data_IF_745695775023
#
_entry.id   IF_745695775023
#
_cell.length_a   1.000
_cell.length_b   1.000
_cell.length_c   1.000
_cell.angle_alpha   90.00
_cell.angle_beta   90.00
_cell.angle_gamma   90.00
#
_symmetry.space_group_name_H-M   'P 1'
#
loop_
_entity.id
_entity.type
_entity.pdbx_description
1 polymer ?
#
# COMPACT_ATOMS: atom_id res chain seq x y z
N UNK A 1 -55.29 15.26 9.83
CA UNK A 1 -55.86 15.18 8.65
C UNK A 1 -55.08 13.79 8.34
N UNK A 2 -54.99 12.54 8.22
CA UNK A 2 -56.61 11.80 6.98
C UNK A 2 -56.19 12.74 5.76
N UNK A 3 -55.45 11.42 5.03
CA UNK A 3 -56.31 10.56 3.82
C UNK A 3 -55.36 9.14 3.58
N UNK A 4 -55.38 8.09 3.65
CA UNK A 4 -55.10 6.88 2.54
C UNK A 4 -56.63 6.91 2.27
N UNK A 5 -56.78 6.07 1.11
CA UNK A 5 -56.31 4.92 0.54
C UNK A 5 -56.44 4.09 -0.77
N UNK A 6 -56.22 3.30 -0.97
CA UNK A 6 -56.94 1.97 -1.98
C UNK A 6 -56.60 2.07 -3.33
N UNK A 7 -56.77 1.12 -4.03
CA UNK A 7 -56.89 -0.25 -4.27
C UNK A 7 -56.46 -0.69 -5.31
N UNK A 8 -56.32 -2.27 -5.24
CA UNK A 8 -57.32 -3.58 -6.52
C UNK A 8 -57.19 -3.05 -7.77
N UNK A 9 -57.03 -4.11 -8.12
CA UNK A 9 -57.88 -5.23 -8.81
C UNK A 9 -57.19 -6.13 -10.34
N UNK A 10 -56.63 -7.38 -9.91
CA UNK A 10 -57.61 -8.77 -9.96
C UNK A 10 -57.60 -9.38 -11.54
N UNK A 11 -56.85 -10.35 -11.59
CA UNK A 11 -57.73 -11.70 -12.08
C UNK A 11 -57.14 -12.16 -13.18
N UNK A 12 -57.10 -13.16 -13.81
CA UNK A 12 -58.09 -14.59 -14.22
C UNK A 12 -56.83 -15.27 -15.50
N UNK A 13 -56.46 -16.56 -14.89
CA UNK A 13 -57.10 -17.19 -15.32
C UNK A 13 -57.39 -18.04 -16.46
N UNK A 14 -57.17 -19.06 -17.43
CA UNK A 14 -57.47 -19.87 -17.97
C UNK A 14 -57.21 -21.37 -18.46
N UNK A 15 -57.72 -21.94 -17.42
CA UNK A 15 -57.17 -23.54 -18.37
C UNK A 15 -57.66 -24.06 -19.48
N UNK A 16 -56.90 -25.21 -19.89
CA UNK A 16 -57.28 -27.02 -20.60
C UNK A 16 -56.62 -27.64 -21.23
N UNK A 17 -55.92 -28.11 -21.14
CA UNK A 17 -57.04 -29.53 -21.21
C UNK A 17 -57.39 -30.39 -22.75
N UNK A 18 -56.73 -30.96 -22.85
CA UNK A 18 -56.88 -32.36 -23.26
C UNK A 18 -56.09 -33.48 -24.59
N UNK A 19 -55.45 -34.05 -23.79
CA UNK A 19 -56.01 -35.67 -24.18
C UNK A 19 -55.80 -36.42 -25.52
N UNK A 20 -54.59 -37.53 -25.11
CA UNK A 20 -54.26 -38.72 -25.92
C UNK A 20 -54.30 -39.16 -27.37
N UNK A 21 -53.52 -40.18 -27.28
CA UNK A 21 -53.71 -40.93 -28.18
C UNK A 21 -52.16 -41.96 -28.26
N UNK A 22 -52.50 -43.34 -27.53
CA UNK A 22 -51.75 -44.40 -28.29
C UNK A 22 -51.29 -44.75 -29.24
N UNK A 23 -50.10 -44.94 -29.59
CA UNK A 23 -49.70 -45.86 -30.62
C UNK A 23 -48.48 -46.86 -30.14
N UNK A 24 -48.65 -47.97 -29.76
CA UNK A 24 -47.94 -49.15 -29.48
C UNK A 24 -46.49 -49.22 -31.04
N UNK A 25 -45.45 -48.94 -30.63
CA UNK A 25 -44.60 -49.83 -31.73
C UNK A 25 -43.14 -50.49 -31.12
N UNK A 26 -43.18 -51.71 -30.61
CA UNK A 26 -41.97 -52.55 -30.15
C UNK A 26 -40.91 -52.63 -31.00
N UNK A 27 -39.71 -52.17 -30.95
CA UNK A 27 -38.80 -53.13 -31.72
C UNK A 27 -37.19 -52.44 -31.16
N UNK A 28 -36.63 -53.52 -30.35
CA UNK A 28 -35.15 -53.90 -30.54
C UNK A 28 -34.35 -52.93 -29.31
N UNK A 29 -33.79 -53.52 -28.01
CA UNK A 29 -32.78 -53.00 -27.23
C UNK A 29 -31.69 -53.13 -28.14
N UNK A 30 -30.71 -52.23 -28.21
CA UNK A 30 -29.41 -52.01 -28.05
C UNK A 30 -29.07 -51.45 -27.21
N UNK A 31 -28.49 -52.08 -26.12
CA UNK A 31 -27.84 -51.90 -24.74
C UNK A 31 -26.46 -50.68 -25.13
N UNK A 32 -26.37 -49.69 -25.67
CA UNK A 32 -25.61 -48.85 -25.46
C UNK A 32 -25.06 -48.49 -24.36
N UNK A 33 -24.29 -48.93 -23.66
CA UNK A 33 -23.67 -48.44 -22.13
C UNK A 33 -22.96 -47.03 -22.69
N UNK A 34 -23.88 -45.66 -21.78
CA UNK A 34 -23.23 -44.81 -21.94
C UNK A 34 -21.89 -44.32 -21.39
N UNK A 35 -20.97 -44.45 -22.04
CA UNK A 35 -19.82 -44.21 -21.52
C UNK A 35 -19.73 -42.90 -20.35
N UNK A 36 -19.32 -43.01 -19.31
CA UNK A 36 -19.04 -42.17 -18.32
C UNK A 36 -18.54 -40.95 -18.62
N UNK A 37 -19.07 -40.46 -19.11
CA UNK A 37 -18.74 -38.83 -19.38
C UNK A 37 -17.88 -38.10 -18.09
N UNK A 38 -16.56 -38.67 -18.35
CA UNK A 38 -15.82 -38.09 -16.76
C UNK A 38 -16.62 -36.45 -16.66
N UNK A 39 -17.00 -36.09 -16.19
CA UNK A 39 -17.35 -34.29 -15.36
C UNK A 39 -16.42 -33.83 -15.37
N UNK A 40 -15.84 -32.82 -16.20
CA UNK A 40 -14.69 -32.32 -15.75
C UNK A 40 -15.07 -31.86 -14.32
N UNK A 41 -13.86 -31.43 -13.59
CA UNK A 41 -13.38 -31.12 -12.23
C UNK A 41 -14.30 -29.94 -12.62
N UNK A 42 -14.71 -29.63 -11.39
CA UNK A 42 -15.40 -28.10 -11.35
C UNK A 42 -14.03 -26.95 -11.48
N UNK A 43 -14.23 -26.38 -12.61
CA UNK A 43 -13.22 -25.43 -13.04
C UNK A 43 -13.07 -24.16 -11.40
N UNK A 44 -11.65 -25.31 -11.14
CA UNK A 44 -11.70 -23.95 -9.74
C UNK A 44 -11.20 -22.83 -10.36
N UNK A 45 -11.65 -21.35 -10.38
CA UNK A 45 -11.87 -20.45 -10.53
C UNK A 45 -9.96 -19.88 -10.58
N UNK A 46 -9.56 -19.54 -11.38
CA UNK A 46 -7.93 -19.13 -10.85
C UNK A 46 -8.12 -17.63 -11.23
N UNK A 47 -7.26 -16.53 -10.32
CA UNK A 47 -7.34 -15.69 -10.31
C UNK A 47 -5.59 -15.42 -10.75
N UNK A 48 -5.18 -14.05 -11.70
CA UNK A 48 -4.40 -13.83 -12.25
C UNK A 48 -3.51 -12.65 -11.02
N UNK A 49 -2.67 -12.22 -10.69
CA UNK A 49 -1.92 -11.13 -10.30
C UNK A 49 -2.80 -9.95 -10.79
N UNK A 50 -2.60 -9.67 -12.20
CA UNK A 50 -2.85 -8.26 -12.77
C UNK A 50 -4.60 -8.04 -12.68
N UNK A 51 -5.67 -9.12 -12.29
CA UNK A 51 -7.08 -8.96 -11.64
C UNK A 51 -6.65 -8.26 -10.49
N UNK A 52 -5.73 -8.78 -9.18
CA UNK A 52 -5.84 -8.48 -8.04
C UNK A 52 -5.17 -7.03 -7.70
N UNK A 53 -4.05 -6.94 -8.61
CA UNK A 53 -3.90 -5.66 -8.69
C UNK A 53 -4.79 -4.42 -8.94
N UNK A 54 -5.60 -4.81 -10.49
CA UNK A 54 -6.53 -4.09 -10.88
C UNK A 54 -7.90 -3.75 -9.30
N UNK A 55 -7.67 -4.77 -8.66
CA UNK A 55 -8.65 -4.46 -7.71
C UNK A 55 -8.13 -3.96 -6.77
N UNK A 56 -7.18 -4.39 -5.90
CA UNK A 56 -6.60 -3.19 -4.95
C UNK A 56 -6.48 -1.78 -5.57
N UNK A 57 -5.80 -1.31 -6.83
CA UNK A 57 -5.96 0.01 -7.66
C UNK A 57 -7.53 0.66 -7.22
N UNK A 58 -8.52 -0.39 -7.21
CA UNK A 58 -9.58 0.18 -7.35
C UNK A 58 -10.24 0.76 -5.77
N UNK A 59 -9.84 -0.08 -4.99
CA UNK A 59 -10.49 -0.50 -3.56
C UNK A 59 -9.62 0.08 -2.52
N UNK A 60 -8.43 -0.43 -2.21
CA UNK A 60 -7.62 -0.04 -1.44
C UNK A 60 -7.75 1.81 -1.26
N UNK A 61 -7.70 2.19 0.13
CA UNK A 61 -8.30 2.97 1.01
C UNK A 61 -6.80 4.20 1.09
N UNK A 62 -5.80 3.65 1.16
CA UNK A 62 -4.79 4.58 1.19
C UNK A 62 -4.61 5.27 -0.21
N UNK A 63 -4.86 4.67 -1.34
CA UNK A 63 -5.13 5.91 -2.79
C UNK A 63 -6.25 6.66 -2.64
N UNK A 64 -7.45 6.49 -1.97
CA UNK A 64 -8.01 7.35 -1.54
C UNK A 64 -7.68 8.74 -0.71
N UNK A 65 -7.19 8.66 -0.14
CA UNK A 65 -6.37 8.96 1.26
C UNK A 65 -5.33 10.12 0.39
N UNK A 66 -4.61 9.24 -0.41
CA UNK A 66 -3.54 10.46 -1.21
C UNK A 66 -3.98 11.55 -2.37
N UNK A 67 -4.83 11.18 -2.98
CA UNK A 67 -5.89 11.46 -4.04
C UNK A 67 -6.60 12.95 -3.37
N UNK A 68 -7.14 12.35 -1.81
CA UNK A 68 -7.89 13.88 -1.00
C UNK A 68 -6.85 14.62 -0.25
N UNK A 69 -5.14 13.91 -0.58
CA UNK A 69 -4.31 15.28 -0.23
C UNK A 69 -3.92 15.86 -1.12
N UNK A 70 -4.36 15.50 -2.42
CA UNK A 70 -3.59 16.54 -3.57
C UNK A 70 -4.94 17.54 -3.61
N UNK A 71 -6.11 17.23 -3.32
CA UNK A 71 -6.98 17.75 -3.44
C UNK A 71 -6.91 19.27 -2.41
N UNK A 72 -5.95 18.82 -0.82
CA UNK A 72 -6.59 19.76 -0.05
C UNK A 72 -5.02 20.46 -0.30
N UNK A 73 -3.97 19.92 -1.01
CA UNK A 73 -3.42 20.92 -1.30
C UNK A 73 -3.62 21.77 -2.51
N UNK A 74 -4.33 21.72 -3.17
CA UNK A 74 -4.82 22.38 -4.12
C UNK A 74 -5.61 23.22 -3.78
N UNK A 75 -6.41 23.22 -2.85
CA UNK A 75 -7.19 23.90 -2.01
C UNK A 75 -6.62 25.03 -1.28
N UNK A 76 -5.14 24.66 -0.75
CA UNK A 76 -4.40 25.79 0.11
C UNK A 76 -3.62 26.67 -1.01
N UNK A 77 -3.05 25.96 -2.09
CA UNK A 77 -2.53 26.68 -2.86
C UNK A 77 -3.38 27.84 -3.72
N UNK A 78 -4.82 27.74 -4.01
CA UNK A 78 -5.86 28.58 -4.25
C UNK A 78 -6.02 29.71 -3.51
N UNK A 79 -6.60 29.41 -1.73
CA UNK A 79 -6.49 29.95 -0.69
C UNK A 79 -5.50 30.91 -0.52
N UNK A 80 -4.43 30.62 -0.64
CA UNK A 80 -2.69 31.38 -0.25
C UNK A 80 -3.00 32.42 -1.37
N UNK A 81 -3.07 32.63 -2.41
CA UNK A 81 -2.70 33.33 -3.76
C UNK A 81 -4.80 34.36 -3.41
N UNK A 82 -5.80 34.00 -2.82
CA UNK A 82 -6.48 35.47 -2.89
C UNK A 82 -6.26 36.61 -2.21
N UNK A 83 -6.42 37.60 -2.71
CA UNK A 83 -6.37 39.17 -2.06
C UNK A 83 -7.52 39.17 -0.37
N UNK A 84 -6.74 40.10 0.48
CA UNK A 84 -7.46 39.55 1.39
C UNK A 84 -8.97 40.68 0.99
N UNK A 85 -10.07 40.27 1.76
CA UNK A 85 -11.30 40.78 1.74
C UNK A 85 -11.35 42.05 2.05
N UNK A 86 -12.03 42.88 1.39
CA UNK A 86 -12.58 44.55 2.12
C UNK A 86 -13.21 44.65 3.08
N UNK A 87 -12.76 45.45 4.09
CA UNK A 87 -13.05 45.75 5.54
C UNK A 87 -14.25 46.33 5.38
N UNK A 88 -15.85 46.51 5.56
CA UNK A 88 -16.89 47.57 6.11
C UNK A 88 -17.07 47.78 7.37
N UNK A 89 -16.90 49.07 7.37
CA UNK A 89 -17.38 49.95 8.84
C UNK A 89 -17.91 50.95 9.14
N UNK A 90 -18.27 51.15 10.45
CA UNK A 90 -18.71 52.07 10.75
C UNK A 90 -17.25 52.96 11.09
N UNK A 91 -17.58 53.87 11.55
CA UNK A 91 -16.44 55.36 12.33
C UNK A 91 -17.35 56.72 12.97
N UNK A 92 -16.93 56.82 14.12
CA UNK A 92 -17.75 57.79 15.13
C UNK A 92 -16.08 58.04 15.39
N UNK A 93 -16.29 59.43 15.47
CA UNK A 93 -15.37 60.51 16.06
C UNK A 93 -15.84 61.45 16.97
N UNK A 94 -14.92 61.87 17.79
CA UNK A 94 -15.96 63.31 18.77
C UNK A 94 -17.01 63.10 18.95
N UNK A 95 -17.56 62.01 19.34
CA UNK A 95 -19.02 61.74 19.75
C UNK A 95 -19.12 63.24 21.16
N UNK A 96 -19.61 63.73 21.07
CA UNK A 96 -20.05 64.63 22.14
C UNK A 96 -21.48 64.28 22.97
N UNK A 97 -21.67 64.54 24.02
CA UNK A 97 -23.29 64.45 24.49
C UNK A 97 -24.22 63.05 24.30
N UNK A 98 -24.83 62.88 25.11
CA UNK A 98 -25.25 61.71 25.99
C UNK A 98 -26.21 60.91 24.74
N UNK A 99 -26.45 61.32 23.30
CA UNK A 99 -27.81 61.37 22.48
C UNK A 99 -27.29 60.59 20.93
N UNK A 100 -25.82 60.53 21.21
CA UNK A 100 -25.21 60.25 20.07
C UNK A 100 -24.83 61.19 18.76
N UNK A 101 -26.10 62.74 18.90
CA UNK A 101 -26.12 63.76 18.21
C UNK A 101 -24.70 64.67 17.78
N UNK A 102 -23.46 64.59 18.29
CA UNK A 102 -22.16 65.35 17.77
C UNK A 102 -21.43 64.51 17.17
N UNK A 103 -20.62 65.14 17.46
CA UNK A 103 -19.04 64.35 16.17
C UNK A 103 -19.13 64.02 14.95
N UNK A 104 -18.24 63.75 14.06
CA UNK A 104 -18.32 62.77 12.73
C UNK A 104 -18.75 61.09 12.84
N UNK A 105 -19.95 61.46 12.37
CA UNK A 105 -20.07 59.49 12.07
C UNK A 105 -20.31 58.87 10.57
N UNK A 106 -19.68 58.10 10.46
CA UNK A 106 -19.79 57.49 9.15
C UNK A 106 -19.32 55.89 8.53
N UNK A 107 -19.31 55.77 7.37
CA UNK A 107 -18.90 54.84 7.16
C UNK A 107 -17.78 54.51 6.34
N UNK A 108 -16.86 53.51 6.35
CA UNK A 108 -15.37 53.32 5.28
C UNK A 108 -15.69 51.85 4.70
N UNK A 109 -14.72 51.74 3.55
CA UNK A 109 -14.46 50.81 2.82
C UNK A 109 -12.63 50.88 2.93
N UNK A 110 -12.33 49.48 3.77
CA UNK A 110 -10.60 49.19 3.85
C UNK A 110 -10.22 48.84 2.79
N UNK A 111 -9.30 48.38 1.81
CA UNK A 111 -8.27 47.13 1.49
C UNK A 111 -7.33 47.21 1.69
N UNK A 112 -6.68 46.19 1.48
CA UNK A 112 -5.06 46.02 1.93
C UNK A 112 -4.76 45.54 0.65
N UNK A 113 -4.01 46.15 -0.45
CA UNK A 113 -3.70 45.85 -1.56
C UNK A 113 -1.96 44.70 -1.17
N UNK A 114 -2.33 43.94 -1.54
CA UNK A 114 -0.64 42.77 -1.13
C UNK A 114 0.57 43.54 -2.78
N UNK A 115 1.40 43.85 -2.35
CA UNK A 115 2.41 44.72 -3.57
C UNK A 115 3.22 43.06 -3.37
N UNK A 116 4.29 43.46 -4.45
CA UNK A 116 5.49 42.48 -5.21
C UNK A 116 5.36 41.37 -5.28
N UNK A 117 4.04 40.66 -5.87
CA UNK A 117 3.74 39.50 -6.35
C UNK A 117 3.71 38.58 -5.06
N UNK A 118 3.11 38.86 -3.77
CA UNK A 118 4.01 38.44 -2.62
C UNK A 118 2.52 36.76 -2.94
N UNK A 119 1.08 37.45 -3.18
CA UNK A 119 0.28 36.14 -3.31
C UNK A 119 0.81 35.24 -4.98
N UNK A 120 1.31 35.83 -5.53
CA UNK A 120 1.79 34.78 -6.38
C UNK A 120 3.38 33.79 -5.97
N UNK A 121 3.90 34.67 -4.88
CA UNK A 121 5.02 33.64 -4.48
C UNK A 121 4.18 32.67 -3.28
N UNK A 122 3.22 33.26 -2.46
CA UNK A 122 2.74 32.10 -1.69
C UNK A 122 1.98 31.08 -2.46
N UNK A 123 1.81 31.17 -3.58
CA UNK A 123 0.75 30.14 -4.64
C UNK A 123 1.87 29.16 -4.96
N UNK A 124 3.51 29.97 -5.37
CA UNK A 124 4.52 28.75 -5.74
C UNK A 124 4.94 27.87 -4.39
N UNK A 125 4.98 28.32 -3.48
CA UNK A 125 5.19 27.56 -2.10
C UNK A 125 4.27 26.37 -2.40
N UNK A 126 2.90 26.41 -2.30
CA UNK A 126 1.82 25.41 -2.35
C UNK A 126 1.75 24.87 -3.33
N UNK A 127 2.39 25.29 -4.58
CA UNK A 127 2.12 24.30 -5.83
C UNK A 127 3.55 23.32 -5.89
N UNK A 128 4.90 23.62 -5.22
CA UNK A 128 5.34 22.85 -4.87
C UNK A 128 4.98 21.99 -3.36
N UNK A 129 4.54 22.21 -3.07
CA UNK A 129 3.68 21.23 -1.94
C UNK A 129 2.96 19.96 -2.90
N UNK A 130 1.86 20.77 -3.07
CA UNK A 130 0.74 19.88 -4.17
C UNK A 130 1.40 18.67 -5.48
N UNK A 131 2.60 19.37 -5.76
CA UNK A 131 3.76 18.43 -6.71
C UNK A 131 4.46 17.30 -5.66
N UNK A 132 4.50 17.86 -4.51
CA UNK A 132 5.05 16.43 -3.51
C UNK A 132 3.80 15.49 -3.59
N UNK A 133 2.45 16.51 -3.02
CA UNK A 133 0.93 15.23 -3.08
C UNK A 133 1.29 14.59 -4.44
N UNK A 134 1.36 14.81 -5.50
CA UNK A 134 1.41 14.40 -6.95
C UNK A 134 2.33 13.27 -6.67
N UNK A 135 3.18 13.48 -6.48
CA UNK A 135 4.71 12.03 -6.62
C UNK A 135 4.29 11.27 -5.31
N UNK A 136 3.74 11.69 -4.07
CA UNK A 136 3.31 10.44 -2.90
C UNK A 136 2.15 9.99 -3.39
N UNK A 137 1.47 10.12 -4.10
CA UNK A 137 0.14 9.39 -4.88
C UNK A 137 0.73 8.79 -5.95
N UNK A 138 2.00 8.63 -6.81
CA UNK A 138 1.95 8.05 -7.40
C UNK A 138 3.33 7.07 -6.85
N UNK A 139 3.52 6.79 -6.06
CA UNK A 139 4.53 6.62 -4.85
C UNK A 139 3.52 5.19 -4.03
N UNK A 140 2.71 5.91 -4.01
CA UNK A 140 1.80 4.62 -3.00
C UNK A 140 0.77 4.11 -4.26
N UNK A 141 0.72 4.25 -5.12
CA UNK A 141 0.16 3.36 -6.34
C UNK A 141 1.28 2.35 -6.34
N UNK A 142 2.90 2.50 -6.27
CA UNK A 142 3.14 1.98 -6.97
C UNK A 142 3.65 0.47 -5.77
N UNK A 143 3.49 1.29 -4.52
CA UNK A 143 3.52 0.95 -3.21
C UNK A 143 2.13 -0.63 -2.85
N UNK A 144 1.20 0.12 -3.66
CA UNK A 144 -0.09 -1.21 -3.30
C UNK A 144 0.24 -1.94 -3.95
N UNK A 145 0.24 -1.84 -5.73
CA UNK A 145 0.59 -2.83 -6.60
C UNK A 145 2.11 -3.56 -6.30
N UNK A 146 3.06 -3.17 -5.53
CA UNK A 146 4.31 -4.13 -4.96
C UNK A 146 3.65 -4.88 -3.93
N UNK A 147 3.28 -4.50 -2.99
CA UNK A 147 2.48 -5.13 -1.82
C UNK A 147 1.71 -6.29 -2.20
N UNK A 148 0.46 -5.70 -2.96
CA UNK A 148 -0.33 -6.99 -4.02
C UNK A 148 0.93 -7.99 -4.65
N UNK A 149 1.51 -7.79 -5.38
CA UNK A 149 2.73 -8.61 -6.06
C UNK A 149 3.25 -9.68 -5.18
N UNK A 150 3.86 -9.15 -3.59
CA UNK A 150 4.90 -9.22 -2.55
C UNK A 150 3.71 -10.65 -2.05
N UNK A 151 2.21 -10.44 -1.78
CA UNK A 151 1.33 -11.09 -1.03
C UNK A 151 0.79 -12.32 -2.52
N UNK A 152 1.10 -11.90 -3.21
CA UNK A 152 0.53 -12.94 -3.94
C UNK A 152 1.43 -14.29 -4.00
N UNK A 153 3.21 -13.78 -4.45
CA UNK A 153 4.57 -14.16 -4.15
C UNK A 153 4.42 -15.36 -2.98
N UNK A 154 4.13 -14.67 -1.16
CA UNK A 154 4.01 -15.66 -0.15
C UNK A 154 2.56 -16.58 -0.22
N UNK A 155 1.42 -15.83 -1.13
CA UNK A 155 0.09 -17.07 -1.29
C UNK A 155 0.20 -18.19 -2.42
N UNK A 156 1.04 -17.75 -3.25
CA UNK A 156 1.78 -18.93 -3.93
C UNK A 156 3.04 -20.02 -3.74
N UNK A 157 3.88 -19.45 -2.62
CA UNK A 157 4.39 -20.10 -1.84
C UNK A 157 3.59 -20.81 -0.92
N UNK A 158 2.69 -20.58 -0.40
CA UNK A 158 1.73 -21.25 0.78
C UNK A 158 1.19 -22.70 -0.38
N UNK A 159 0.51 -22.21 -1.30
CA UNK A 159 0.19 -22.97 -1.93
C UNK A 159 0.93 -24.47 -2.64
N UNK A 160 2.05 -23.71 -3.08
CA UNK A 160 3.18 -25.23 -3.58
C UNK A 160 3.75 -25.79 -2.30
N UNK A 161 4.04 -24.92 -1.02
CA UNK A 161 4.20 -25.67 0.27
C UNK A 161 3.00 -26.66 0.49
N UNK A 162 2.16 -26.30 0.99
CA UNK A 162 0.82 -26.99 1.12
C UNK A 162 0.68 -28.05 0.14
N UNK A 163 0.35 -28.27 -1.25
CA UNK A 163 0.90 -29.52 -2.31
C UNK A 163 1.87 -30.16 -2.09
N UNK A 164 3.42 -29.57 -2.14
CA UNK A 164 4.57 -30.15 -0.95
C UNK A 164 4.19 -30.94 0.17
N UNK A 165 3.63 -30.43 1.28
CA UNK A 165 3.02 -31.08 2.40
C UNK A 165 2.04 -32.46 2.27
N UNK A 166 1.11 -32.13 1.71
CA UNK A 166 0.33 -33.20 1.21
C UNK A 166 1.24 -34.81 0.39
N UNK A 167 1.91 -34.24 -0.52
CA UNK A 167 2.73 -35.48 -0.95
C UNK A 167 3.63 -35.93 -0.11
N UNK A 168 4.51 -35.14 1.02
CA UNK A 168 4.99 -35.68 1.78
C UNK A 168 4.66 -36.62 3.23
N UNK A 169 3.17 -35.90 3.48
CA UNK A 169 2.54 -36.52 4.52
C UNK A 169 2.17 -38.14 3.63
N UNK A 170 1.58 -37.87 2.81
CA UNK A 170 1.14 -39.45 2.10
C UNK A 170 2.37 -40.34 2.04
N UNK A 171 3.47 -39.92 1.63
CA UNK A 171 4.83 -40.89 1.05
C UNK A 171 5.17 -41.31 3.07
N UNK A 172 4.88 -40.32 4.05
CA UNK A 172 5.76 -40.84 5.35
C UNK A 172 4.56 -41.81 5.88
N UNK A 173 3.17 -41.51 5.82
CA UNK A 173 2.08 -42.75 5.80
C UNK A 173 2.35 -44.11 4.98
N UNK A 174 2.61 -43.67 3.85
CA UNK A 174 3.07 -45.28 2.79
C UNK A 174 4.28 -45.63 3.69
N UNK A 175 5.21 -45.18 4.12
CA UNK A 175 6.31 -45.97 4.63
C UNK A 175 6.01 -46.21 6.09
N UNK A 176 5.25 -45.92 6.96
CA UNK A 176 4.33 -46.58 7.88
C UNK A 176 3.52 -47.75 7.90
N UNK A 177 2.87 -47.74 6.83
CA UNK A 177 2.70 -48.93 6.09
C UNK A 177 3.61 -50.19 5.71
N UNK A 178 4.67 -49.77 5.23
CA UNK A 178 5.94 -50.81 4.62
C UNK A 178 6.34 -51.32 6.20
N UNK A 179 6.44 -50.21 6.71
CA UNK A 179 7.13 -50.61 8.53
C UNK A 179 6.19 -51.87 9.07
N UNK A 180 5.08 -51.34 8.97
CA UNK A 180 4.13 -52.39 9.88
C UNK A 180 3.81 -53.87 9.36
N UNK A 181 4.03 -53.68 7.68
CA UNK A 181 3.91 -55.13 6.84
C UNK A 181 5.04 -55.89 6.74
N UNK A 182 6.48 -55.37 7.29
CA UNK A 182 7.55 -55.86 7.32
C UNK A 182 7.72 -56.71 8.49
N UNK A 183 7.20 -55.89 9.96
CA UNK A 183 7.12 -56.15 10.85
C UNK A 183 6.50 -57.79 11.44
N UNK A 184 4.84 -57.36 10.38
CA UNK A 184 4.43 -58.69 10.26
C UNK A 184 4.62 -59.99 9.97
N UNK A 185 6.18 -59.77 9.07
CA UNK A 185 6.45 -61.13 8.41
C UNK A 185 7.92 -61.83 9.42
N UNK A 186 8.14 -60.42 10.49
CA UNK A 186 9.06 -60.41 11.05
C UNK A 186 10.75 -59.94 10.33
N UNK A 187 10.37 -59.35 10.04
CA UNK A 187 11.42 -58.25 8.91
C UNK A 187 11.65 -57.06 8.91
N UNK A 188 11.32 -56.50 9.93
CA UNK A 188 11.53 -54.84 10.79
C UNK A 188 11.33 -55.15 12.13
N UNK A 189 11.87 -54.98 13.06
CA UNK A 189 11.95 -54.37 14.86
C UNK A 189 10.86 -53.21 15.08
N UNK A 190 10.24 -53.84 16.40
CA UNK A 190 8.81 -53.06 16.91
C UNK A 190 9.74 -51.33 17.14
N UNK A 191 11.08 -50.94 17.69
CA UNK A 191 11.44 -49.53 17.49
C UNK A 191 11.32 -48.83 16.08
N UNK A 192 11.27 -49.80 14.74
CA UNK A 192 10.98 -49.37 13.72
C UNK A 192 9.95 -49.02 12.93
N UNK A 193 8.97 -49.59 13.53
CA UNK A 193 7.69 -49.50 13.30
C UNK A 193 7.12 -48.22 14.18
N UNK A 194 7.67 -47.82 15.44
CA UNK A 194 7.40 -47.01 16.39
C UNK A 194 7.77 -45.73 15.67
N UNK A 195 8.86 -45.82 14.97
CA UNK A 195 9.42 -44.35 14.89
C UNK A 195 9.12 -43.77 13.29
N UNK A 196 8.58 -44.58 12.56
CA UNK A 196 7.74 -44.59 11.44
C UNK A 196 6.66 -43.82 11.66
N UNK A 197 5.87 -44.19 12.47
CA UNK A 197 4.61 -44.15 13.08
C UNK A 197 5.08 -42.30 14.03
N UNK A 198 5.91 -42.16 14.16
CA UNK A 198 6.31 -41.07 14.78
C UNK A 198 6.28 -39.61 13.66
N UNK A 199 6.85 -40.32 12.67
CA UNK A 199 7.60 -39.26 11.38
C UNK A 199 6.21 -38.98 10.57
N UNK A 200 5.19 -40.08 10.61
CA UNK A 200 3.59 -40.03 9.99
C UNK A 200 3.39 -38.98 10.75
N UNK A 201 3.56 -39.18 12.06
CA UNK A 201 2.08 -37.93 12.68
C UNK A 201 3.47 -36.47 13.01
N UNK A 202 4.36 -36.42 12.96
CA UNK A 202 5.08 -35.33 12.57
C UNK A 202 4.83 -34.81 10.79
N UNK A 203 4.63 -35.38 9.88
CA UNK A 203 3.87 -35.35 8.67
C UNK A 203 2.82 -34.59 8.58
N UNK A 204 2.01 -35.31 9.06
CA UNK A 204 0.63 -34.67 9.11
C UNK A 204 0.45 -33.56 10.01
N UNK A 205 0.91 -32.98 11.22
CA UNK A 205 0.89 -32.09 11.83
C UNK A 205 1.45 -30.70 11.26
N UNK A 206 2.71 -30.94 9.91
CA UNK A 206 3.11 -30.04 9.27
C UNK A 206 2.17 -30.02 7.79
N UNK A 207 1.57 -30.63 7.30
CA UNK A 207 0.30 -30.42 6.84
C UNK A 207 -0.91 -29.52 6.86
N UNK A 208 -0.77 -30.01 8.64
CA UNK A 208 -2.33 -29.05 8.99
C UNK A 208 -1.66 -27.70 9.18
N UNK A 209 -0.19 -27.58 9.32
CA UNK A 209 0.21 -26.17 9.88
C UNK A 209 0.56 -25.55 8.11
N UNK A 210 0.50 -25.73 7.29
CA UNK A 210 0.73 -25.65 6.14
C UNK A 210 -0.97 -25.17 5.63
N UNK A 211 -1.88 -25.80 5.89
CA UNK A 211 -3.20 -25.22 5.59
C UNK A 211 -3.65 -24.44 5.88
N UNK A 212 -3.17 -24.24 7.35
CA UNK A 212 -3.79 -22.37 8.43
C UNK A 212 -2.88 -21.66 7.64
N UNK A 213 -1.62 -21.94 7.40
CA UNK A 213 -0.72 -20.96 6.93
C UNK A 213 -0.94 -20.01 5.45
N UNK A 214 -1.43 -20.92 4.65
CA UNK A 214 -2.52 -20.39 3.41
C UNK A 214 -3.58 -19.91 3.43
N UNK A 215 -4.29 -20.18 4.56
CA UNK A 215 -5.73 -19.40 5.25
C UNK A 215 -4.91 -17.84 5.29
N UNK A 216 -3.97 -18.04 6.23
CA UNK A 216 -3.40 -16.83 7.07
C UNK A 216 -3.15 -16.10 5.71
N UNK A 217 -2.37 -16.18 4.62
CA UNK A 217 -1.68 -15.55 3.89
C UNK A 217 -2.77 -15.33 2.68
N UNK A 218 -3.86 -16.07 2.32
CA UNK A 218 -4.93 -15.42 1.82
C UNK A 218 -5.31 -14.53 2.25
N UNK A 219 -5.97 -14.41 3.21
CA UNK A 219 -6.42 -13.31 4.37
C UNK A 219 -5.95 -11.82 4.20
N UNK A 220 -3.99 -11.81 4.50
CA UNK A 220 -3.51 -11.20 3.73
C UNK A 220 -3.85 -10.44 2.75
N UNK A 221 -4.10 -11.15 1.61
CA UNK A 221 -3.78 -10.64 0.22
C UNK A 221 -5.01 -10.14 0.57
N UNK A 222 -6.04 -10.93 1.02
CA UNK A 222 -7.63 -10.07 0.61
C UNK A 222 -7.63 -9.02 1.06
N UNK A 223 -6.97 -8.60 2.45
CA UNK A 223 -6.67 -7.62 3.03
C UNK A 223 -6.06 -6.30 2.24
N UNK A 224 -4.96 -6.32 1.33
CA UNK A 224 -4.57 -5.82 0.78
C UNK A 224 -5.08 -4.85 -0.46
N UNK A 225 -5.81 -6.45 -1.09
CA UNK A 225 -6.73 -6.12 -2.45
C UNK A 225 -7.65 -5.03 -1.64
N UNK A 226 -7.96 -4.89 -0.59
CA UNK A 226 -9.29 -4.46 -0.23
C UNK A 226 -10.39 -4.85 -0.41
N UNK A 227 -10.34 -6.00 -0.19
CA UNK A 227 -11.56 -7.10 -0.42
C UNK A 227 -11.26 -8.51 0.48
N UNK A 228 -11.76 -7.93 2.02
CA UNK A 228 -11.95 -9.12 2.90
C UNK A 228 -12.43 -10.31 2.70
N UNK A 229 -13.54 -10.28 1.99
CA UNK A 229 -14.64 -11.31 1.87
C UNK A 229 -14.09 -12.30 0.50
N UNK A 230 -12.40 -11.92 0.08
CA UNK A 230 -12.46 -12.62 -1.35
C UNK A 230 -12.41 -13.46 -0.96
N UNK A 231 -12.98 -14.89 -1.67
CA UNK A 231 -12.69 -16.34 -1.52
C UNK A 231 -11.44 -16.69 -2.03
N UNK A 232 -11.36 -17.67 -1.24
CA UNK A 232 -10.10 -18.52 -1.43
C UNK A 232 -10.03 -19.36 -2.79
N UNK A 233 -8.98 -18.98 -4.04
CA UNK A 233 -9.21 -19.31 -5.31
C UNK A 233 -7.80 -20.37 -5.14
N UNK A 234 -7.46 -20.93 -6.42
CA UNK A 234 -5.91 -20.60 -6.92
C UNK A 234 -5.35 -19.96 -7.74
N UNK A 235 -4.27 -19.53 -7.23
CA UNK A 235 -3.35 -18.73 -8.03
C UNK A 235 -2.75 -19.08 -9.90
N UNK A 236 -2.25 -18.27 -10.45
CA UNK A 236 -1.69 -18.72 -11.47
C UNK A 236 -0.42 -18.21 -11.41
N UNK A 237 0.03 -19.63 -12.04
CA UNK A 237 2.14 -19.23 -12.44
C UNK A 237 3.04 -20.05 -11.48
N UNK A 238 3.96 -19.71 -11.61
CA UNK A 238 4.42 -20.72 -10.32
C UNK A 238 5.59 -19.95 -9.71
N UNK A 239 6.36 -19.66 -8.78
CA UNK A 239 7.52 -19.10 -7.87
C UNK A 239 8.45 -18.64 -8.89
N UNK A 240 9.14 -19.88 -9.75
CA UNK A 240 10.06 -19.69 -10.64
C UNK A 240 10.15 -19.25 -11.57
N UNK A 241 8.84 -18.30 -12.04
CA UNK A 241 8.69 -17.32 -13.05
C UNK A 241 8.41 -16.27 -12.22
N UNK A 242 8.72 -15.99 -11.59
CA UNK A 242 8.70 -14.52 -10.55
C UNK A 242 10.03 -14.20 -10.06
N UNK A 243 11.26 -14.82 -10.47
CA UNK A 243 12.43 -14.49 -10.09
C UNK A 243 12.92 -13.96 -11.34
N UNK A 244 13.06 -12.58 -10.99
CA UNK A 244 14.09 -11.81 -12.09
C UNK A 244 15.62 -11.92 -11.71
N UNK A 245 16.03 -11.32 -13.07
CA UNK A 245 17.49 -11.20 -13.79
C UNK A 245 18.25 -10.24 -12.34
N UNK A 246 19.45 -9.78 -13.26
CA UNK A 246 20.60 -9.03 -12.59
C UNK A 246 20.46 -8.29 -11.72
N UNK A 247 20.26 -8.43 -10.38
CA UNK A 247 20.52 -7.31 -9.52
C UNK A 247 21.16 -5.91 -9.31
N UNK A 248 22.40 -6.18 -10.25
CA UNK A 248 23.86 -5.28 -10.19
C UNK A 248 23.36 -3.83 -10.72
N UNK A 249 22.54 -3.47 -11.38
CA UNK A 249 22.29 -2.61 -11.95
C UNK A 249 20.59 -1.91 -10.89
N UNK A 250 20.27 -2.25 -10.10
CA UNK A 250 19.26 -2.14 -9.96
C UNK A 250 19.31 -1.12 -8.71
N UNK A 251 20.20 -1.00 -7.64
CA UNK A 251 20.72 -0.17 -7.05
C UNK A 251 21.25 1.47 -7.25
N UNK A 252 21.63 1.43 -8.76
CA UNK A 252 21.76 2.83 -8.93
C UNK A 252 20.01 3.68 -9.36
N UNK A 253 19.69 2.76 -9.57
CA UNK A 253 18.11 2.96 -10.27
C UNK A 253 17.54 3.23 -9.27
N UNK A 254 17.75 2.63 -8.31
CA UNK A 254 16.90 3.08 -6.68
C UNK A 254 17.13 4.39 -6.12
N UNK A 255 18.65 4.41 -6.13
CA UNK A 255 19.32 6.08 -5.80
C UNK A 255 18.81 6.99 -6.46
N UNK A 256 18.92 7.04 -7.81
CA UNK A 256 18.67 7.97 -8.76
C UNK A 256 17.10 8.53 -9.08
N UNK A 257 16.20 7.08 -9.20
CA UNK A 257 14.96 7.31 -9.68
C UNK A 257 14.14 7.26 -8.56
N UNK A 258 14.08 7.11 -7.33
CA UNK A 258 13.19 6.56 -6.24
C UNK A 258 12.20 7.51 -5.86
N UNK A 259 10.59 7.71 -6.21
CA UNK A 259 9.73 8.42 -5.73
C UNK A 259 10.67 9.34 -4.55
N UNK A 260 11.11 8.95 -3.49
CA UNK A 260 11.12 9.23 -2.07
C UNK A 260 12.25 10.37 -2.85
N UNK A 261 13.27 9.88 -3.11
CA UNK A 261 14.25 10.63 -3.62
C UNK A 261 13.85 12.05 -4.44
N UNK A 262 12.62 11.87 -5.36
CA UNK A 262 11.88 12.91 -6.03
C UNK A 262 11.21 14.03 -5.09
N UNK A 263 10.57 13.21 -4.03
CA UNK A 263 9.65 13.93 -2.82
C UNK A 263 10.84 14.80 -2.39
N UNK A 264 11.93 14.41 -2.05
CA UNK A 264 13.38 15.71 -1.56
C UNK A 264 13.84 16.54 -2.54
N UNK A 265 14.02 16.05 -3.20
CA UNK A 265 13.69 17.16 -4.55
C UNK A 265 13.12 18.53 -4.05
N UNK A 266 11.77 17.91 -4.52
CA UNK A 266 10.75 18.46 -4.42
C UNK A 266 10.70 19.83 -3.29
N UNK A 267 11.01 19.04 -2.13
CA UNK A 267 11.09 19.98 -0.99
C UNK A 267 12.46 21.00 -1.35
N UNK A 268 13.56 20.60 -1.71
CA UNK A 268 14.41 21.79 -2.08
C UNK A 268 13.46 23.03 -2.94
N UNK A 269 12.86 22.25 -3.89
CA UNK A 269 12.13 23.70 -4.35
C UNK A 269 10.84 24.32 -3.64
N UNK A 270 10.62 23.67 -2.78
CA UNK A 270 9.57 24.28 -1.91
C UNK A 270 10.65 25.55 -0.95
N UNK A 271 11.63 24.63 -0.21
CA UNK A 271 12.43 26.17 0.06
C UNK A 271 12.96 26.78 -0.21
N UNK A 272 13.31 26.52 -1.65
CA UNK A 272 13.93 28.13 -2.65
C UNK A 272 12.63 28.88 -2.49
N UNK A 273 11.42 28.14 -2.76
CA UNK A 273 10.03 29.43 -2.95
C UNK A 273 9.73 30.12 -2.08
N UNK A 274 9.98 29.27 -0.67
CA UNK A 274 9.67 30.25 0.54
C UNK A 274 10.82 30.97 0.91
N UNK A 275 12.06 30.86 0.87
CA UNK A 275 13.47 31.85 0.51
C UNK A 275 12.96 32.94 -0.15
N UNK A 276 12.39 32.24 -1.61
CA UNK A 276 12.43 33.70 -2.39
C UNK A 276 10.66 34.37 -2.13
N UNK A 277 9.67 34.35 -1.09
CA UNK A 277 8.98 34.84 -0.48
C UNK A 277 8.91 35.94 0.68
N UNK A 278 10.31 35.36 1.37
CA UNK A 278 10.78 35.65 2.99
C UNK A 278 11.52 36.97 2.14
N UNK A 279 12.30 36.76 1.04
CA UNK A 279 12.82 37.96 0.80
C UNK A 279 12.10 38.86 0.09
N UNK A 280 11.10 38.96 -0.34
CA UNK A 280 10.01 40.17 -0.86
C UNK A 280 8.97 40.35 0.62
N UNK A 281 9.13 39.94 1.44
CA UNK A 281 8.02 40.38 2.77
C UNK A 281 8.16 42.05 3.35
N UNK A 282 9.76 42.28 2.74
CA UNK A 282 9.96 43.48 3.63
C UNK A 282 9.43 44.88 2.63
N UNK A 283 8.86 44.57 1.23
CA UNK A 283 8.78 45.34 0.47
C UNK A 283 6.91 45.87 1.31
N UNK A 284 6.52 46.91 1.15
CA UNK A 284 5.32 47.19 1.88
C UNK A 284 4.12 46.67 1.09
N UNK A 285 2.70 46.55 1.93
CA UNK A 285 1.70 46.59 1.08
C UNK A 285 0.94 47.96 0.99
N UNK A 286 -0.02 48.07 0.47
CA UNK A 286 -0.87 49.30 0.17
C UNK A 286 -2.07 49.11 0.82
N UNK A 287 -2.27 50.01 2.05
CA UNK A 287 -3.48 50.14 2.82
C UNK A 287 -4.67 51.36 2.51
N UNK A 288 -5.32 51.06 1.38
CA UNK A 288 -6.31 51.98 0.83
C UNK A 288 -7.36 52.37 2.16
N UNK A 289 -7.77 53.17 2.20
CA UNK A 289 -9.11 53.35 2.80
C UNK A 289 -9.69 54.43 2.97
N UNK A 290 -11.09 54.76 2.69
CA UNK A 290 -12.16 55.74 1.96
C UNK A 290 -13.22 55.46 2.46
N UNK A 291 -14.32 56.93 3.23
CA UNK A 291 -15.41 57.03 3.14
C UNK A 291 -16.33 58.02 3.37
N UNK A 292 -16.94 58.06 4.13
CA UNK A 292 -18.10 59.08 3.86
C UNK A 292 -18.52 59.21 5.66
N UNK A 293 -18.88 60.70 6.17
CA UNK A 293 -18.76 61.17 7.46
C UNK A 293 -19.95 62.24 7.10
N UNK A 294 -20.52 62.47 8.32
CA UNK A 294 -21.14 63.24 8.70
C UNK A 294 -21.24 63.98 9.61
N UNK A 295 -20.25 65.08 9.82
CA UNK A 295 -19.55 66.14 10.41
C UNK A 295 -21.19 67.12 10.89
N UNK A 296 -21.57 66.76 12.32
CA UNK A 296 -22.15 67.65 12.73
C UNK A 296 -21.50 68.80 13.47
N UNK A 297 -20.71 69.32 13.55
CA UNK A 297 -19.66 70.52 14.03
C UNK A 297 -20.27 71.49 13.40
N UNK A 298 -20.86 72.99 14.26
CA UNK A 298 -20.92 73.98 13.82
C UNK A 298 -19.97 74.62 13.33
N UNK A 299 -20.32 74.96 11.67
CA UNK A 299 -19.69 76.13 11.20
C UNK A 299 -19.30 77.46 11.98
N UNK A 300 -18.07 78.04 12.97
CA UNK A 300 -18.29 79.25 13.87
C UNK A 300 -18.77 80.36 13.51
N UNK A 301 -18.90 81.18 12.54
CA UNK A 301 -19.48 82.06 12.19
C UNK A 301 -21.21 81.89 11.38
N UNK A 302 -21.66 80.67 11.22
CA UNK A 302 -23.06 80.79 10.73
C UNK A 302 -23.69 79.82 11.17
N UNK A 303 -23.49 78.90 12.43
CA UNK A 303 -24.48 77.95 12.89
C UNK A 303 -24.91 76.79 12.20
N UNK A 304 -24.24 76.87 10.75
CA UNK A 304 -24.65 75.44 10.38
C UNK A 304 -23.76 74.19 10.26
N UNK A 305 -24.17 73.30 9.99
CA UNK A 305 -23.37 72.16 10.49
C UNK A 305 -22.69 71.66 9.35
N UNK A 306 -21.31 71.01 9.55
CA UNK A 306 -20.37 71.48 8.18
C UNK A 306 -20.77 70.29 7.31
N UNK A 307 -22.19 69.44 7.59
CA UNK A 307 -22.80 68.65 6.82
C UNK A 307 -21.69 67.30 6.23
N UNK A 308 -22.18 66.65 5.29
CA UNK A 308 -21.35 65.46 4.21
C UNK A 308 -19.91 65.67 4.00
N UNK A 309 -19.13 64.68 4.64
CA UNK A 309 -17.66 64.72 3.92
C UNK A 309 -17.18 63.59 3.96
N UNK A 310 -16.32 63.61 2.68
CA UNK A 310 -15.84 62.48 2.05
C UNK A 310 -14.35 62.50 2.58
N UNK A 311 -13.15 61.12 2.98
CA UNK A 311 -12.51 60.94 3.00
C UNK A 311 -11.97 59.90 2.11
N UNK A 312 -10.42 60.09 1.75
CA UNK A 312 -9.65 58.61 1.43
C UNK A 312 -8.17 58.70 1.88
N UNK A 313 -7.34 57.71 2.42
CA UNK A 313 -6.19 57.73 3.01
C UNK A 313 -5.55 56.72 2.23
N UNK A 314 -4.44 56.87 1.92
CA UNK A 314 -3.47 56.32 1.48
C UNK A 314 -2.09 55.70 2.39
N UNK A 315 -1.99 54.45 2.61
CA UNK A 315 -1.02 54.16 4.19
C UNK A 315 -0.26 53.33 3.93
N UNK A 316 1.21 53.46 3.67
CA UNK A 316 2.62 52.31 3.57
C UNK A 316 3.24 52.34 5.10
N UNK A 317 3.32 50.84 5.17
CA UNK A 317 3.90 50.68 6.24
C UNK A 317 5.25 50.22 5.99
N UNK A 318 6.05 51.35 6.67
CA UNK A 318 7.78 51.09 6.03
C UNK A 318 8.57 50.19 6.93
N UNK A 319 9.07 49.15 6.82
CA UNK A 319 9.86 48.23 7.11
C UNK A 319 11.42 48.87 7.73
N UNK A 320 11.26 49.68 8.35
CA UNK A 320 12.93 50.20 9.26
C UNK A 320 13.54 49.33 10.33
N UNK A 321 12.94 48.16 11.02
CA UNK A 321 13.09 47.75 12.30
C UNK A 321 13.54 46.38 11.84
N UNK A 322 12.17 45.99 11.68
CA UNK A 322 12.06 44.74 11.00
C UNK A 322 11.62 44.30 9.50
N UNK A 323 13.02 44.06 9.01
CA UNK A 323 13.00 43.67 7.25
C UNK A 323 13.09 42.38 7.01
N UNK A 324 12.05 41.44 8.01
CA UNK A 324 12.27 40.07 7.55
C UNK A 324 12.99 39.33 7.99
N UNK A 325 14.54 39.79 8.61
CA UNK A 325 16.07 39.17 8.14
C UNK A 325 16.28 37.96 9.09
N UNK A 326 15.23 37.71 10.22
CA UNK A 326 15.17 36.13 10.91
C UNK A 326 14.36 35.65 9.81
N UNK A 327 13.33 35.69 9.50
CA UNK A 327 12.24 34.91 8.88
C UNK A 327 13.71 34.14 7.18
N UNK A 328 14.23 35.19 6.82
CA UNK A 328 14.84 35.22 5.88
C UNK A 328 16.03 34.30 6.36
N UNK A 329 16.65 34.15 7.53
CA UNK A 329 18.04 33.45 8.06
C UNK A 329 17.12 31.92 7.80
N UNK A 330 16.10 31.89 8.89
CA UNK A 330 15.43 30.72 9.39
C UNK A 330 15.10 30.18 7.53
N UNK A 331 14.80 30.72 6.66
CA UNK A 331 14.41 30.13 5.16
C UNK A 331 15.59 29.21 4.56
N UNK A 332 16.72 30.13 4.80
CA UNK A 332 18.28 29.70 4.06
C UNK A 332 18.57 28.69 5.11
N UNK A 333 18.45 28.18 5.88
CA UNK A 333 18.61 27.42 7.13
C UNK A 333 17.45 26.06 6.44
N UNK A 334 16.54 26.51 6.20
CA UNK A 334 15.21 25.17 5.82
C UNK A 334 15.95 24.98 4.52
N UNK A 335 16.47 25.86 3.40
CA UNK A 335 17.00 25.43 2.23
C UNK A 335 18.15 24.76 2.34
N UNK A 336 19.21 24.68 3.24
CA UNK A 336 20.46 24.10 3.51
C UNK A 336 20.12 22.60 3.91
N UNK A 337 19.17 22.51 4.75
CA UNK A 337 18.60 21.47 5.44
C UNK A 337 17.78 20.40 4.42
N UNK A 338 17.02 21.13 3.59
CA UNK A 338 16.47 20.20 2.53
C UNK A 338 17.18 20.05 1.59
N UNK A 339 18.61 20.45 1.50
CA UNK A 339 19.35 20.03 0.49
C UNK A 339 20.43 18.60 1.37
N UNK A 340 20.72 18.75 2.69
CA UNK A 340 20.86 17.65 3.16
C UNK A 340 20.62 16.44 3.26
N UNK A 341 18.47 16.63 3.36
CA UNK A 341 17.74 15.78 3.22
C UNK A 341 17.58 14.76 1.68
N UNK A 342 17.88 15.64 0.28
CA UNK A 342 18.59 14.84 -0.15
C UNK A 342 19.52 13.80 -0.21
N UNK A 343 20.72 14.49 0.18
CA UNK A 343 21.63 13.30 0.29
C UNK A 343 21.60 12.30 1.58
N UNK A 344 20.97 12.89 2.27
CA UNK A 344 20.47 11.26 3.45
C UNK A 344 19.23 10.82 3.15
N UNK A 345 18.68 10.72 2.19
CA UNK A 345 17.86 9.82 1.58
C UNK A 345 18.58 9.06 0.64
N UNK A 346 19.50 9.68 -0.22
CA UNK A 346 20.20 8.35 -1.07
C UNK A 346 20.83 7.66 -0.28
N UNK A 347 21.64 8.04 1.13
CA UNK A 347 22.37 7.29 1.50
C UNK A 347 21.39 6.10 2.43
N UNK A 348 20.14 6.25 2.65
CA UNK A 348 19.35 5.48 3.39
C UNK A 348 18.75 4.26 2.79
N UNK A 349 18.58 4.61 1.04
CA UNK A 349 18.23 3.64 0.19
C UNK A 349 19.44 2.93 -0.50
N UNK A 350 20.74 3.67 -0.35
CA UNK A 350 22.03 2.58 -0.41
C UNK A 350 21.97 1.75 0.79
N UNK A 351 21.60 1.97 2.10
CA UNK A 351 21.85 0.98 2.62
C UNK A 351 21.09 -0.05 2.89
N UNK A 352 19.66 0.52 2.97
CA UNK A 352 18.52 -0.30 2.34
C UNK A 352 18.61 -1.61 1.43
N UNK A 353 19.12 -1.28 0.60
CA UNK A 353 19.31 -2.11 -1.12
C UNK A 353 20.68 -2.59 -0.42
N UNK A 354 21.53 -2.47 -0.38
CA UNK A 354 22.90 -3.66 0.13
C UNK A 354 21.78 -4.80 0.90
N UNK A 355 21.45 -4.53 1.98
CA UNK A 355 20.75 -5.76 2.73
C UNK A 355 20.00 -7.00 1.81
N UNK A 356 18.69 -6.16 1.46
CA UNK A 356 18.05 -6.63 0.08
C UNK A 356 18.71 -7.38 -1.09
N UNK A 357 19.83 -6.57 -1.79
CA UNK A 357 20.95 -7.32 -2.78
C UNK A 357 21.22 -8.81 -2.35
N UNK A 358 22.16 -8.43 -0.96
CA UNK A 358 22.58 -9.31 -0.52
C UNK A 358 21.86 -10.87 0.14
N UNK A 359 20.13 -10.74 0.26
CA UNK A 359 19.52 -11.42 0.85
C UNK A 359 19.07 -12.13 -0.60
N UNK A 360 18.78 -11.47 -1.97
CA UNK A 360 18.63 -11.51 -2.93
C UNK A 360 19.31 -12.87 -3.34
N UNK A 361 20.37 -12.26 -3.74
CA UNK A 361 21.71 -13.16 -4.15
C UNK A 361 21.96 -14.33 -3.32
N UNK A 362 21.74 -14.23 -2.26
CA UNK A 362 22.18 -15.95 -1.44
C UNK A 362 20.85 -16.87 -1.47
N UNK A 363 19.54 -16.12 -1.48
CA UNK A 363 18.32 -16.95 -1.96
C UNK A 363 18.25 -17.79 -3.50
N UNK A 364 19.08 -16.60 -4.45
CA UNK A 364 18.44 -17.16 -5.62
C UNK A 364 19.79 -18.02 -5.97
N UNK A 365 20.69 -18.34 -5.54
CA UNK A 365 22.01 -19.22 -5.17
C UNK A 365 21.07 -20.02 -4.87
N UNK A 366 21.09 -20.08 -3.64
CA UNK A 366 20.39 -21.70 -3.10
C UNK A 366 19.52 -22.11 -3.85
N UNK A 367 18.04 -21.17 -4.07
CA UNK A 367 17.05 -22.33 -5.03
C UNK A 367 17.73 -22.55 -5.66
N UNK A 368 18.86 -22.07 -7.08
CA UNK A 368 19.24 -22.68 -7.98
C UNK A 368 20.53 -24.20 -7.74
N UNK A 369 21.03 -24.61 -6.28
CA UNK A 369 21.98 -25.24 -5.95
C UNK A 369 21.01 -26.16 -5.27
N UNK A 370 19.94 -25.71 -4.86
CA UNK A 370 18.80 -26.90 -4.42
C UNK A 370 18.14 -27.60 -5.63
N UNK A 371 17.60 -26.90 -6.50
CA UNK A 371 16.83 -27.19 -7.58
C UNK A 371 17.78 -28.16 -8.63
N UNK A 372 19.02 -27.91 -8.90
CA UNK A 372 19.88 -28.68 -9.74
C UNK A 372 20.79 -29.34 -9.47
N UNK A 373 21.30 -29.64 -7.77
CA UNK A 373 22.73 -30.26 -7.50
C UNK A 373 21.95 -31.19 -5.82
N UNK A 374 21.57 -30.58 -5.47
CA UNK A 374 21.14 -31.35 -3.61
C UNK A 374 19.57 -32.50 -4.18
N UNK A 375 18.74 -31.75 -4.37
CA UNK A 375 17.02 -32.48 -4.28
C UNK A 375 17.44 -33.47 -5.47
N UNK A 376 17.88 -33.71 -6.51
CA UNK A 376 17.93 -34.47 -7.69
C UNK A 376 19.26 -35.75 -6.62
N UNK A 377 20.08 -35.50 -6.39
CA UNK A 377 21.20 -36.45 -5.20
C UNK A 377 20.64 -36.83 -4.54
N UNK A 378 19.77 -35.85 -3.35
CA UNK A 378 19.25 -36.43 -2.28
C UNK A 378 17.95 -37.44 -2.75
N UNK A 379 17.36 -37.18 -3.56
CA UNK A 379 15.92 -38.22 -4.26
C UNK A 379 16.75 -39.83 -4.63
N UNK A 380 17.96 -39.28 -5.23
CA UNK A 380 18.65 -40.86 -5.79
C UNK A 380 19.37 -41.43 -4.85
N UNK A 381 19.59 -41.05 -3.68
CA UNK A 381 20.09 -41.16 -2.53
C UNK A 381 18.93 -42.41 -1.82
N UNK A 382 17.81 -41.65 -1.69
CA UNK A 382 16.42 -42.31 -1.07
C UNK A 382 16.05 -43.12 -1.60
N UNK A 383 15.89 -43.37 -3.04
CA UNK A 383 15.41 -44.49 -3.58
C UNK A 383 16.22 -45.57 -3.64
N UNK A 384 17.85 -45.40 -3.85
CA UNK A 384 18.58 -46.59 -3.69
C UNK A 384 18.22 -46.90 -2.05
N UNK A 385 18.52 -46.13 -0.69
CA UNK A 385 18.02 -46.78 0.25
C UNK A 385 16.82 -47.39 0.46
N UNK A 386 15.69 -46.73 -0.10
CA UNK A 386 14.17 -47.55 -0.05
C UNK A 386 14.35 -49.15 -1.09
N UNK A 387 15.06 -49.05 -2.20
CA UNK A 387 15.29 -50.38 -3.12
C UNK A 387 15.78 -51.17 -2.15
N UNK A 388 17.04 -51.03 -1.73
CA UNK A 388 18.11 -51.99 -0.72
C UNK A 388 16.84 -52.06 0.60
N UNK A 389 16.41 -51.39 1.02
CA UNK A 389 15.33 -51.76 2.60
C UNK A 389 14.18 -52.85 1.99
N UNK A 390 13.86 -52.94 1.13
CA UNK A 390 13.01 -54.18 0.15
C UNK A 390 13.45 -55.28 -0.24
N UNK A 391 14.77 -55.16 0.09
CA UNK A 391 15.75 -56.13 -0.64
C UNK A 391 16.49 -56.91 0.68
N UNK A 392 15.91 -56.06 1.97
CA UNK A 392 16.98 -56.92 3.11
C UNK A 392 18.10 -56.35 3.19
N UNK A 393 18.77 -55.23 2.44
CA UNK A 393 19.91 -54.99 2.09
C UNK A 393 20.50 -53.69 2.98
N UNK A 394 19.25 -53.01 3.24
CA UNK A 394 19.73 -51.81 4.42
C UNK A 394 18.86 -52.05 5.26
N UNK A 395 19.07 -51.14 6.85
CA UNK A 395 18.81 -50.85 7.88
C UNK A 395 17.56 -49.63 7.42
N UNK A 396 16.50 -49.81 8.41
CA UNK A 396 15.75 -49.03 8.35
C UNK A 396 15.74 -47.27 8.56
N UNK A 397 16.60 -47.41 9.13
CA UNK A 397 17.11 -45.66 9.76
C UNK A 397 17.80 -45.02 8.52
N UNK A 398 18.47 -45.69 7.41
CA UNK A 398 19.37 -45.10 6.60
C UNK A 398 18.07 -44.81 5.77
N UNK A 399 16.90 -45.52 5.17
CA UNK A 399 16.27 -44.70 4.78
C UNK A 399 15.40 -43.79 5.18
N UNK A 400 15.09 -43.72 6.55
CA UNK A 400 14.52 -42.54 7.11
C UNK A 400 15.25 -41.56 7.22
N UNK A 401 16.74 -41.32 7.39
CA UNK A 401 17.67 -40.43 7.07
C UNK A 401 17.81 -39.39 5.51
N UNK A 402 17.34 -40.33 4.68
CA UNK A 402 17.47 -40.05 3.69
C UNK A 402 16.47 -39.66 3.05
N UNK A 403 15.10 -39.72 3.15
CA UNK A 403 13.92 -39.26 3.35
C UNK A 403 13.48 -37.90 4.26
N UNK A 404 13.70 -37.70 4.95
CA UNK A 404 13.98 -36.48 5.90
C UNK A 404 15.12 -35.80 5.56
N UNK A 405 16.45 -36.10 4.80
CA UNK A 405 16.80 -34.72 4.04
C UNK A 405 16.60 -34.21 2.65
N UNK A 406 15.70 -35.35 1.67
CA UNK A 406 15.00 -34.70 0.81
C UNK A 406 14.14 -34.37 0.54
N UNK A 407 13.43 -34.28 1.97
CA UNK A 407 12.10 -33.20 2.35
C UNK A 407 12.24 -32.26 2.92
N UNK A 408 13.24 -31.89 4.34
CA UNK A 408 13.67 -30.93 4.17
C UNK A 408 14.51 -30.01 3.16
N UNK A 409 15.17 -30.57 2.20
CA UNK A 409 15.84 -29.99 1.02
C UNK A 409 14.83 -29.17 0.41
N UNK A 410 13.86 -30.41 -0.09
CA UNK A 410 12.38 -29.28 -1.01
C UNK A 410 11.52 -28.71 -0.03
N UNK A 411 11.48 -28.34 1.28
CA UNK A 411 11.03 -27.49 1.92
C UNK A 411 12.34 -26.22 1.32
N UNK A 412 13.16 -26.52 1.32
CA UNK A 412 14.09 -25.33 1.51
C UNK A 412 13.99 -24.72 0.58
N UNK A 413 13.69 -25.49 -0.55
CA UNK A 413 14.24 -24.98 -1.99
C UNK A 413 12.70 -24.01 -2.08
N UNK A 414 11.73 -24.03 -1.45
CA UNK A 414 9.95 -23.41 -1.67
C UNK A 414 10.76 -21.80 -1.27
N UNK A 415 11.38 -22.16 0.55
CA UNK A 415 11.21 -20.71 0.91
C UNK A 415 12.45 -20.07 0.33
N UNK A 416 13.45 -21.09 -0.50
CA UNK A 416 14.17 -20.14 -0.99
C UNK A 416 13.82 -19.08 -2.20
N UNK A 417 12.76 -20.15 -3.33
CA UNK A 417 12.05 -19.15 -4.24
C UNK A 417 11.22 -18.03 -3.67
N UNK A 418 10.44 -18.23 -2.72
CA UNK A 418 10.03 -17.46 -2.12
C UNK A 418 10.82 -16.00 -1.80
N UNK A 419 11.57 -16.45 -1.37
CA UNK A 419 12.54 -15.18 -0.33
C UNK A 419 13.01 -14.60 -1.66
N UNK A 420 13.41 -15.01 -2.82
CA UNK A 420 14.17 -14.95 -4.17
C UNK A 420 13.26 -13.79 -4.66
N UNK A 421 12.32 -14.37 -4.89
CA UNK A 421 11.17 -13.63 -5.66
C UNK A 421 11.18 -12.25 -5.09
N UNK A 422 10.35 -12.55 -3.74
CA UNK A 422 9.89 -11.28 -2.67
C UNK A 422 11.31 -9.80 -2.84
N UNK A 423 12.40 -10.36 -2.56
CA UNK A 423 13.68 -10.06 -2.82
C UNK A 423 13.65 -9.32 -4.03
N UNK A 424 13.58 -9.74 -5.55
CA UNK A 424 13.28 -9.33 -6.51
C UNK A 424 12.20 -8.15 -6.76
N UNK A 425 11.54 -8.30 -6.28
CA UNK A 425 10.23 -7.32 -6.29
C UNK A 425 10.30 -6.25 -5.45
N UNK A 426 10.91 -6.39 -4.67
CA UNK A 426 11.41 -5.31 -3.55
C UNK A 426 12.43 -4.11 -4.11
N UNK A 427 13.35 -4.89 -4.68
CA UNK A 427 14.50 -4.30 -5.47
C UNK A 427 14.10 -3.48 -6.67
N UNK A 428 12.83 -4.07 -7.36
CA UNK A 428 12.42 -3.94 -8.83
C UNK A 428 11.12 -2.01 -8.41
N UNK A 429 10.86 -2.39 -7.26
CA UNK A 429 9.84 -1.29 -6.90
C UNK A 429 10.57 -0.53 -5.82
N UNK A 430 11.91 0.17 -6.05
CA UNK A 430 12.11 0.67 -5.57
C UNK A 430 12.36 1.25 -3.67
N UNK A 431 12.39 -0.34 -3.13
CA UNK A 431 12.23 -0.78 -1.66
C UNK A 431 10.70 -0.67 -1.34
N UNK A 432 9.52 -0.35 -1.99
CA UNK A 432 8.64 0.14 -1.30
C UNK A 432 7.38 -1.38 -1.04
N UNK A 433 7.40 -1.38 0.16
CA UNK A 433 6.22 -2.46 0.96
C UNK A 433 5.31 -1.44 0.98
N UNK A 434 4.42 -2.35 2.33
CA UNK A 434 3.46 -1.73 3.13
C UNK A 434 2.24 -0.92 2.28
N UNK A 435 1.69 -1.71 1.61
CA UNK A 435 0.48 -0.96 0.40
C UNK A 435 -0.86 -0.31 1.47
N UNK A 436 -0.74 -0.79 2.80
CA UNK A 436 -1.60 -0.47 3.24
C UNK A 436 -1.61 0.88 4.77
N UNK A 437 -0.29 1.22 4.32
CA UNK A 437 0.20 2.06 5.40
C UNK A 437 -0.12 3.57 4.45
N UNK A 438 -0.47 4.46 5.67
CA UNK A 438 -0.87 5.74 4.88
C UNK A 438 -0.11 6.87 4.38
N UNK A 439 -0.97 7.21 3.43
CA UNK A 439 0.79 8.52 2.78
C UNK A 439 0.68 9.99 3.49
N UNK A 440 1.45 10.50 3.57
CA UNK A 440 2.09 11.48 4.19
C UNK A 440 0.54 12.47 4.60
N UNK A 441 0.69 13.25 5.64
CA UNK A 441 -0.31 14.01 5.82
C UNK A 441 0.27 15.52 4.86
N UNK A 442 -0.41 16.25 4.31
CA UNK A 442 -0.35 17.53 3.84
C UNK A 442 0.43 18.55 5.16
N UNK A 443 1.85 18.75 4.83
CA UNK A 443 2.49 19.72 5.95
C UNK A 443 3.58 19.09 7.04
N UNK A 444 2.93 17.25 7.05
CA UNK A 444 4.06 16.34 7.86
C UNK A 444 5.56 16.10 7.19
N UNK A 445 6.09 16.93 6.00
CA UNK A 445 7.13 16.73 5.04
C UNK A 445 8.04 16.45 6.26
N UNK A 446 8.10 17.36 7.30
CA UNK A 446 9.79 17.43 8.07
C UNK A 446 9.51 15.95 8.82
N UNK A 447 8.93 15.26 8.58
CA UNK A 447 9.21 14.25 9.05
C UNK A 447 10.17 13.21 8.81
N UNK A 448 11.53 12.40 9.15
CA UNK A 448 12.31 11.38 8.23
C UNK A 448 11.27 10.43 7.65
N UNK A 449 12.02 9.94 6.58
CA UNK A 449 11.77 9.22 5.65
C UNK A 449 11.16 7.68 6.84
N UNK A 450 9.95 7.40 6.61
CA UNK A 450 9.37 6.50 7.81
C UNK A 450 10.26 5.07 7.07
N UNK A 451 10.80 4.46 8.29
CA UNK A 451 11.50 3.47 8.51
C UNK A 451 10.55 2.16 7.80
N UNK A 452 10.65 1.63 6.82
CA UNK A 452 9.90 1.08 6.41
C UNK A 452 10.29 -0.64 7.28
N UNK A 453 9.77 -0.77 7.87
CA UNK A 453 9.96 -2.55 8.49
C UNK A 453 9.84 -3.32 7.39
N UNK A 454 11.32 -3.56 6.75
CA UNK A 454 11.33 -5.06 6.63
C UNK A 454 11.47 -5.93 7.60
N UNK A 455 10.66 -6.83 7.84
CA UNK A 455 10.10 -7.73 8.78
C UNK A 455 11.70 -8.59 8.68
N UNK A 456 12.74 -8.26 9.87
CA UNK A 456 14.06 -8.82 9.70
C UNK A 456 12.90 -10.29 10.36
N UNK A 457 13.81 -11.51 9.79
CA UNK A 457 13.70 -12.74 10.16
C UNK A 457 14.16 -12.31 11.12
N UNK A 458 13.81 -12.31 12.61
CA UNK A 458 14.95 -13.03 14.06
C UNK A 458 14.85 -14.31 13.52
N UNK A 459 16.75 -14.62 13.31
CA UNK A 459 17.76 -15.53 13.54
C UNK A 459 16.69 -16.61 15.02
N UNK A 460 16.28 -17.71 15.40
CA UNK A 460 15.88 -18.25 16.90
C UNK A 460 17.04 -17.95 17.61
N UNK A 461 17.11 -16.95 18.60
CA UNK A 461 18.17 -16.89 19.29
C UNK A 461 18.53 -18.60 19.84
N UNK A 462 19.48 -19.02 20.18
CA UNK A 462 20.33 -19.65 20.52
C UNK A 462 20.21 -19.18 22.32
N UNK A 463 18.87 -19.41 23.18
CA UNK A 463 19.26 -19.49 24.08
C UNK A 463 18.45 -20.96 24.82
N UNK A 464 19.12 -21.93 25.21
CA UNK A 464 19.39 -22.92 25.87
C UNK A 464 20.56 -23.05 26.78
N UNK A 465 21.22 -22.78 27.46
CA UNK A 465 21.88 -23.80 28.43
C UNK A 465 21.25 -23.80 29.87
#
# INVERSE_FOLDING_TARGET
MKFTPTSTERILVFRSAVRCVLGVFSLLLFVTTPGQAQTPAPDQKTISLEELQQMALKNNPTLAQAIANIRADEGRKQQSGLYPNPTVGYQGEEIRGGSFRGGEQGFFVQQNIVTAGKLGLNRNIFEQEKRQAETEADEQKLRVATNVKMSYIQALAAQQMLELRRSLSKLAQDTVGTSRQLANVGQADAPDVLEAEVEGQQAELALTMAEQNQQRVWKELAAVVGDPNLYLMRLEGTLEDMTAGDADGLVETIVNESPAVRIAELGVKKAEASLARAKHEPIPDLQLRAGMQQNRELLDTTGRPTGLQGFAEVGVQIPIFNRNQGNTTTSNADLDRAQREVERVKLALRERAASVVQSYAYSHAAAARYKNEMIPRARKAYEMYATKYQQMAAAYPQVLIAQRTLMQLQVAYVNALESSATNSVALQSYLLTDGLEAPSQPGEIDRPVREMNVPFQQSPSSKER
#
